data_IF_175443121978
#
_entry.id   IF_175443121978
#
_cell.length_a   1.000
_cell.length_b   1.000
_cell.length_c   1.000
_cell.angle_alpha   90.00
_cell.angle_beta   90.00
_cell.angle_gamma   90.00
#
_symmetry.space_group_name_H-M   'P 1'
#
loop_
_entity.id
_entity.type
_entity.pdbx_description
1 polymer ?
#
# COMPACT_ATOMS: atom_id res chain seq x y z
N UNK A 1 1.80 -5.20 4.04
CA UNK A 1 3.19 -5.19 3.87
C UNK A 1 3.36 -3.53 3.48
N UNK A 2 4.73 -3.22 3.03
CA UNK A 2 5.33 -1.91 3.08
C UNK A 2 6.17 -1.50 1.76
N UNK A 3 6.31 -0.91 1.60
CA UNK A 3 7.16 -0.88 0.11
C UNK A 3 8.46 0.20 0.39
N UNK A 4 9.63 -0.09 -0.30
CA UNK A 4 11.06 0.50 -0.15
C UNK A 4 11.48 0.94 -1.59
N UNK A 5 11.72 2.35 -1.75
CA UNK A 5 12.78 2.55 -2.84
C UNK A 5 14.32 1.69 -3.16
N UNK A 6 13.98 1.09 -4.26
CA UNK A 6 15.13 0.07 -5.22
C UNK A 6 16.05 1.16 -5.85
N UNK A 7 17.46 1.08 -5.37
CA UNK A 7 18.45 2.11 -5.55
C UNK A 7 19.21 1.62 -6.70
N UNK A 8 19.97 2.41 -7.62
CA UNK A 8 21.17 1.76 -8.49
C UNK A 8 21.83 2.62 -8.50
N UNK A 9 23.34 2.97 -8.08
CA UNK A 9 24.17 4.11 -8.14
C UNK A 9 23.83 5.42 -7.42
N UNK A 10 22.99 5.17 -6.79
CA UNK A 10 22.06 6.18 -5.58
C UNK A 10 20.52 6.96 -6.34
N UNK A 11 20.31 6.30 -7.62
CA UNK A 11 19.36 6.69 -8.08
C UNK A 11 18.29 5.45 -7.97
N UNK A 12 16.73 6.11 -7.45
CA UNK A 12 16.01 4.92 -7.24
C UNK A 12 15.47 4.59 -9.09
N UNK A 13 15.40 3.12 -9.26
CA UNK A 13 14.91 2.40 -10.24
C UNK A 13 13.78 1.81 -10.10
N UNK A 14 13.08 1.57 -8.97
CA UNK A 14 11.69 1.04 -8.73
C UNK A 14 11.91 1.32 -7.21
N UNK A 15 10.47 -0.17 -7.00
CA UNK A 15 10.06 0.05 -5.76
C UNK A 15 10.10 -1.58 -5.32
N UNK A 16 10.24 -2.21 -3.84
CA UNK A 16 10.11 -3.36 -3.79
C UNK A 16 8.88 -3.68 -3.09
N UNK A 17 7.69 -4.44 -2.68
CA UNK A 17 6.45 -4.92 -1.94
C UNK A 17 7.55 -5.61 -0.81
N UNK A 18 7.62 -5.36 0.76
CA UNK A 18 8.22 -6.14 1.48
C UNK A 18 7.11 -6.58 2.79
N UNK A 19 6.78 -7.87 3.40
CA UNK A 19 6.12 -8.17 4.05
C UNK A 19 6.87 -8.33 5.49
N UNK A 20 5.48 -8.78 6.58
CA UNK A 20 6.25 -8.84 8.01
C UNK A 20 6.85 -10.23 8.14
N UNK A 21 5.85 -10.76 7.10
CA UNK A 21 6.88 -12.48 7.35
C UNK A 21 7.72 -12.31 6.21
N UNK A 22 8.80 -11.47 6.10
CA UNK A 22 9.67 -11.50 5.55
C UNK A 22 9.72 -11.99 3.81
N UNK A 23 8.98 -11.81 3.05
CA UNK A 23 8.63 -12.19 1.64
C UNK A 23 8.88 -10.81 1.06
N UNK A 24 9.21 -11.14 -0.10
CA UNK A 24 9.94 -9.88 -1.29
C UNK A 24 9.30 -10.19 -2.58
N UNK A 25 9.07 -8.65 -2.98
CA UNK A 25 8.75 -8.26 -4.47
C UNK A 25 8.86 -7.02 -4.99
N UNK A 26 8.89 -7.08 -6.09
CA UNK A 26 8.73 -5.60 -6.96
C UNK A 26 7.55 -5.04 -7.31
N UNK A 27 6.91 -3.98 -6.54
CA UNK A 27 5.90 -3.09 -6.88
C UNK A 27 5.90 -2.65 -8.21
N UNK A 28 6.88 -2.35 -8.61
CA UNK A 28 7.05 -1.40 -9.66
C UNK A 28 8.43 -0.96 -10.28
N UNK A 29 8.92 -1.35 -11.77
CA UNK A 29 10.37 -0.91 -12.01
C UNK A 29 10.55 -0.33 -13.46
N UNK A 30 11.55 0.39 -13.60
CA UNK A 30 11.58 1.01 -15.02
C UNK A 30 11.96 0.28 -15.58
N UNK A 31 12.54 -1.39 -15.82
CA UNK A 31 12.75 -2.21 -17.10
C UNK A 31 11.71 -2.88 -17.13
N UNK A 32 10.79 -2.66 -16.16
CA UNK A 32 9.32 -3.88 -16.09
C UNK A 32 8.20 -3.29 -17.29
N UNK A 33 8.39 -4.01 -18.48
CA UNK A 33 7.18 -3.38 -19.34
C UNK A 33 5.95 -3.81 -19.09
N UNK A 34 5.04 -2.93 -19.29
CA UNK A 34 3.66 -3.32 -18.65
C UNK A 34 2.86 -2.14 -18.93
N UNK A 35 1.55 -2.70 -19.46
CA UNK A 35 0.48 -1.53 -19.73
C UNK A 35 0.06 -0.75 -18.38
N UNK A 36 0.24 -1.20 -17.11
CA UNK A 36 0.17 -0.76 -16.40
C UNK A 36 1.46 0.17 -15.51
N UNK A 37 1.22 1.82 -15.32
CA UNK A 37 2.42 2.35 -15.61
C UNK A 37 2.51 3.92 -14.58
N UNK A 38 2.89 4.07 -13.75
CA UNK A 38 3.71 5.59 -12.77
C UNK A 38 4.81 6.42 -13.52
N UNK A 39 4.38 7.05 -14.33
CA UNK A 39 5.58 7.70 -14.72
C UNK A 39 6.82 6.62 -15.58
N UNK A 40 7.89 6.77 -14.94
CA UNK A 40 8.90 5.36 -15.77
C UNK A 40 9.13 4.36 -15.03
N UNK A 41 7.97 4.03 -14.53
CA UNK A 41 7.90 2.79 -13.88
C UNK A 41 7.05 1.96 -14.47
N UNK A 42 6.51 0.84 -14.76
CA UNK A 42 5.91 -0.46 -15.24
C UNK A 42 5.71 -0.62 -13.56
N UNK A 43 4.69 -1.37 -13.48
CA UNK A 43 4.05 -1.74 -12.14
C UNK A 43 3.90 -3.49 -12.70
N UNK A 44 4.60 -4.37 -11.21
CA UNK A 44 4.14 -6.07 -11.47
C UNK A 44 2.81 -5.99 -10.45
N UNK A 45 1.76 -6.46 -11.17
CA UNK A 45 0.60 -6.93 -11.12
C UNK A 45 0.87 -8.16 -10.53
N UNK A 46 1.58 -9.05 -11.23
CA UNK A 46 2.27 -10.07 -10.44
C UNK A 46 2.35 -10.24 -9.19
N UNK A 47 3.31 -9.50 -8.63
CA UNK A 47 4.03 -9.65 -7.48
C UNK A 47 3.45 -8.93 -6.36
N UNK A 48 2.36 -7.71 -6.82
CA UNK A 48 1.30 -7.23 -5.95
C UNK A 48 0.21 -8.35 -5.79
N UNK A 49 -0.50 -9.34 -6.58
CA UNK A 49 -0.89 -10.43 -6.32
C UNK A 49 -0.79 -11.71 -5.50
N UNK A 50 0.49 -11.95 -5.64
CA UNK A 50 1.00 -12.99 -4.89
C UNK A 50 1.69 -12.79 -3.51
N UNK A 51 2.16 -11.76 -3.69
CA UNK A 51 2.93 -11.11 -2.32
C UNK A 51 2.23 -10.08 -1.36
N UNK A 52 1.68 -8.83 -2.34
CA UNK A 52 0.90 -7.72 -1.09
C UNK A 52 -0.59 -8.58 -0.82
N UNK A 53 -1.17 -9.33 -1.83
CA UNK A 53 -2.56 -9.17 -1.52
C UNK A 53 -2.54 -10.39 -0.14
N UNK A 54 -1.80 -11.61 -0.52
CA UNK A 54 -2.05 -12.40 0.91
C UNK A 54 -1.09 -12.13 2.45
N UNK A 55 -0.44 -10.53 1.94
CA UNK A 55 -0.08 -10.16 3.28
C UNK A 55 -1.03 -8.98 3.95
N UNK A 56 -2.54 -9.21 3.22
CA UNK A 56 -3.42 -8.19 3.54
C UNK A 56 -4.30 -9.39 4.68
N UNK A 57 -4.11 -10.59 4.54
CA UNK A 57 -5.29 -11.70 4.49
C UNK A 57 -5.35 -11.68 6.32
N UNK A 58 -5.43 -11.26 7.38
CA UNK A 58 -4.94 -11.76 8.61
C UNK A 58 -5.50 -13.25 9.04
N UNK A 59 -4.60 -14.44 9.94
CA UNK A 59 -4.72 -15.38 9.99
C UNK A 59 -5.21 -15.52 11.42
N UNK A 60 -5.23 -14.31 11.94
CA UNK A 60 -5.86 -14.73 13.46
C UNK A 60 -6.88 -13.49 13.97
N UNK A 61 -8.03 -13.40 15.09
CA UNK A 61 -9.04 -12.83 15.02
C UNK A 61 -8.13 -11.45 15.25
N UNK A 62 -6.69 -11.60 16.42
CA UNK A 62 -6.20 -10.21 17.07
C UNK A 62 -5.28 -9.76 15.89
N UNK A 63 -5.08 -10.04 14.98
CA UNK A 63 -3.59 -9.42 14.16
C UNK A 63 -4.35 -8.09 13.60
N UNK A 64 -3.44 -7.21 12.95
CA UNK A 64 -3.25 -6.10 13.12
C UNK A 64 -2.68 -6.26 11.32
N UNK A 65 -3.34 -5.65 10.53
CA UNK A 65 -2.97 -5.26 8.93
C UNK A 65 -2.53 -3.88 8.76
N UNK A 66 -1.16 -4.34 8.61
CA UNK A 66 -0.27 -3.20 8.66
C UNK A 66 -0.06 -2.98 6.59
N UNK A 67 -0.26 -1.60 6.39
CA UNK A 67 -0.36 -1.23 4.94
C UNK A 67 0.25 0.24 4.79
N UNK A 68 1.56 0.30 3.82
CA UNK A 68 2.41 1.37 3.56
C UNK A 68 2.56 1.56 2.26
N UNK A 69 2.20 1.67 1.13
CA UNK A 69 1.24 2.81 1.66
C UNK A 69 -0.23 1.98 0.32
N UNK A 70 -1.45 2.73 0.74
CA UNK A 70 -2.17 2.29 -0.16
C UNK A 70 -2.25 3.51 -1.86
N UNK A 71 -1.63 2.86 -2.62
CA UNK A 71 -1.79 3.65 -3.73
C UNK A 71 -1.85 3.83 -5.20
N UNK A 72 -1.42 4.46 -6.02
CA UNK A 72 -1.74 4.12 -7.13
C UNK A 72 -1.76 2.76 -7.83
N UNK A 73 -0.31 2.79 -7.53
CA UNK A 73 0.60 1.74 -8.44
C UNK A 73 -0.17 0.16 -7.89
N UNK A 74 -0.39 0.02 -6.81
CA UNK A 74 -1.35 -0.78 -5.84
C UNK A 74 -2.94 -1.49 -6.41
N UNK A 75 -3.29 -0.04 -6.40
CA UNK A 75 -4.73 0.06 -6.76
C UNK A 75 -4.68 -0.56 -8.63
N UNK A 76 -3.65 -0.43 -9.33
CA UNK A 76 -4.10 -1.01 -10.88
C UNK A 76 -4.33 -2.98 -10.27
N UNK A 77 -4.21 -3.57 -9.53
CA UNK A 77 -4.76 -5.23 -8.96
C UNK A 77 -6.21 -4.65 -8.41
N UNK A 78 -6.54 -5.44 -9.53
CA UNK A 78 -8.17 -5.80 -9.25
C UNK A 78 -8.68 -6.31 -7.73
N UNK A 79 -7.45 -7.40 -7.76
CA UNK A 79 -7.38 -8.28 -6.52
C UNK A 79 -7.13 -7.68 -5.37
N UNK A 80 -5.91 -6.88 -5.39
CA UNK A 80 -5.84 -5.93 -4.43
C UNK A 80 -6.73 -5.09 -4.15
N UNK A 81 -7.78 -4.40 -5.00
CA UNK A 81 -8.52 -3.28 -4.50
C UNK A 81 -9.66 -4.15 -3.91
N UNK A 82 -9.92 -5.70 -4.06
CA UNK A 82 -11.41 -6.53 -3.63
C UNK A 82 -10.69 -7.21 -2.19
N UNK A 83 -9.92 -7.40 -1.99
CA UNK A 83 -8.91 -7.57 -1.29
C UNK A 83 -9.14 -6.98 -0.10
N UNK A 84 -8.40 -5.33 -0.34
CA UNK A 84 -8.64 -4.40 0.58
C UNK A 84 -9.78 -4.21 1.15
N UNK A 85 -11.03 -3.92 0.39
CA UNK A 85 -12.47 -3.84 0.52
C UNK A 85 -13.01 -5.11 1.36
N UNK A 86 -12.66 -6.45 1.21
CA UNK A 86 -13.09 -6.80 2.46
C UNK A 86 -12.41 -7.16 3.60
N UNK A 87 -10.92 -6.89 3.65
CA UNK A 87 -10.54 -6.49 4.81
C UNK A 87 -10.64 -5.23 6.10
N UNK A 88 -11.01 -4.32 5.10
CA UNK A 88 -11.57 -2.93 5.58
C UNK A 88 -13.06 -3.56 5.84
N UNK A 89 -13.73 -4.54 5.72
CA UNK A 89 -14.63 -4.51 5.67
C UNK A 89 -15.28 -5.58 6.87
N UNK A 90 -13.87 -6.07 7.72
CA UNK A 90 -13.90 -7.17 8.52
C UNK A 90 -13.57 -6.37 9.75
N UNK A 91 -13.57 -7.30 11.21
CA UNK A 91 -13.55 -7.00 11.99
C UNK A 91 -12.19 -7.55 12.60
N UNK A 92 -11.44 -6.73 11.88
CA UNK A 92 -9.43 -5.86 12.03
C UNK A 92 -9.21 -5.15 11.72
N UNK A 93 -8.29 -4.33 12.77
CA UNK A 93 -7.41 -3.67 12.90
C UNK A 93 -6.57 -3.35 11.65
N UNK A 94 -6.73 -1.87 10.72
CA UNK A 94 -6.15 -1.44 9.54
C UNK A 94 -5.32 -0.57 10.31
N UNK A 95 -3.70 -0.55 10.44
CA UNK A 95 -2.90 0.85 10.07
C UNK A 95 -2.61 0.79 8.90
N UNK A 96 -2.44 2.04 8.21
CA UNK A 96 -1.71 2.05 7.15
C UNK A 96 -1.55 3.99 6.52
N UNK A 97 -0.98 4.00 5.55
CA UNK A 97 -0.43 5.10 4.85
C UNK A 97 -2.02 4.90 3.20
N UNK A 98 -2.44 6.56 3.12
CA UNK A 98 -3.23 6.14 1.80
C UNK A 98 -2.87 7.44 1.07
N UNK A 99 -2.42 7.58 -0.76
CA UNK A 99 -1.97 8.42 -0.80
C UNK A 99 -3.19 9.73 -1.04
N UNK A 100 -2.55 10.73 -0.96
CA UNK A 100 -3.45 12.06 -0.35
C UNK A 100 -3.80 12.39 -1.48
N UNK A 101 -4.08 12.11 -2.81
CA UNK A 101 -4.64 12.11 -4.43
C UNK A 101 -4.75 10.82 -4.85
N UNK A 102 -5.52 10.18 -5.27
CA UNK A 102 -5.85 9.26 -5.60
C UNK A 102 -7.37 9.06 -6.27
N UNK A 103 -7.53 8.35 -7.30
CA UNK A 103 -8.81 8.15 -7.94
C UNK A 103 -10.17 8.12 -6.96
N UNK A 104 -11.07 7.78 -7.40
CA UNK A 104 -12.75 7.69 -6.78
C UNK A 104 -12.57 6.19 -5.99
N UNK A 105 -11.72 5.21 -5.85
CA UNK A 105 -11.28 4.06 -5.23
C UNK A 105 -10.93 4.58 -4.10
N UNK A 106 -9.62 5.50 -3.99
CA UNK A 106 -8.79 5.57 -3.28
C UNK A 106 -9.50 6.93 -2.10
N UNK A 107 -10.21 7.38 -2.95
CA UNK A 107 -11.53 8.71 -2.68
C UNK A 107 -12.21 7.86 -1.12
N UNK A 108 -12.77 6.82 -1.97
CA UNK A 108 -13.91 6.58 -0.86
C UNK A 108 -13.25 5.38 0.22
N UNK A 109 -12.47 5.11 0.05
CA UNK A 109 -11.62 4.56 1.35
C UNK A 109 -11.50 5.88 2.30
N UNK A 110 -11.42 6.84 2.22
CA UNK A 110 -11.17 8.19 3.15
C UNK A 110 -12.22 8.88 3.36
N UNK A 111 -13.80 8.54 2.35
CA UNK A 111 -14.73 8.56 2.90
C UNK A 111 -15.55 8.19 3.99
N UNK A 112 -15.09 6.76 4.40
CA UNK A 112 -15.59 5.71 5.04
C UNK A 112 -16.02 6.33 6.55
N UNK A 113 -17.03 6.54 7.26
CA UNK A 113 -17.00 6.76 8.76
C UNK A 113 -16.65 6.04 9.59
N UNK A 114 -16.09 5.00 9.25
CA UNK A 114 -15.09 3.96 10.43
C UNK A 114 -13.73 4.29 10.03
N UNK A 115 -13.15 4.95 9.50
CA UNK A 115 -12.16 5.33 9.67
C UNK A 115 -11.29 6.96 10.02
N UNK A 116 -10.58 6.30 10.65
CA UNK A 116 -9.57 7.72 11.80
C UNK A 116 -8.71 8.10 10.30
N UNK A 117 -8.87 8.93 9.80
CA UNK A 117 -7.98 9.55 8.68
C UNK A 117 -7.13 11.00 9.78
N UNK A 118 -5.55 10.54 9.55
CA UNK A 118 -5.09 11.79 9.82
C UNK A 118 -4.23 12.27 8.85
N UNK A 119 -4.27 13.82 8.80
CA UNK A 119 -3.29 13.95 7.51
C UNK A 119 -2.18 15.06 8.08
N UNK A 120 -0.99 14.12 7.64
CA UNK A 120 0.21 14.59 8.08
C UNK A 120 0.92 15.70 7.30
N UNK A 121 1.47 16.92 8.03
CA UNK A 121 2.04 17.61 7.09
C UNK A 121 3.30 17.90 8.09
N UNK A 122 4.32 18.59 7.15
CA UNK A 122 5.70 18.82 8.23
C UNK A 122 5.52 19.54 9.46
N UNK A 123 4.45 20.16 10.29
CA UNK A 123 4.18 21.36 11.00
C UNK A 123 3.58 20.12 12.35
N UNK A 124 3.14 19.02 11.70
CA UNK A 124 2.55 17.64 13.01
C UNK A 124 3.48 16.49 12.52
N UNK A 125 4.10 16.22 11.78
CA UNK A 125 4.85 14.82 12.03
C UNK A 125 5.25 14.21 12.81
N UNK A 126 6.05 15.10 13.86
CA UNK A 126 6.47 14.93 15.14
C UNK A 126 5.43 14.89 16.25
N UNK A 127 4.57 15.45 16.17
CA UNK A 127 3.39 15.68 17.55
C UNK A 127 2.34 14.10 17.46
N UNK A 128 2.33 13.63 16.63
CA UNK A 128 1.36 13.24 16.24
C UNK A 128 1.55 11.81 16.26
N UNK A 129 3.52 11.36 16.42
CA UNK A 129 3.62 9.91 17.14
C UNK A 129 2.94 9.99 18.88
N UNK A 130 2.72 10.82 19.60
CA UNK A 130 1.96 10.67 21.07
C UNK A 130 0.43 10.70 21.02
N UNK A 131 -0.12 11.04 19.95
CA UNK A 131 -1.66 11.35 19.83
C UNK A 131 -2.43 10.01 19.23
N UNK A 132 -1.75 9.50 18.90
CA UNK A 132 -2.18 7.97 18.15
C UNK A 132 -1.63 6.58 19.16
#
# INVERSE_FOLDING_TARGET
FFTREIKERGRRVGFSINTLDGREGILAHKSIRSEYRVGKYGVNIEDIDTIAVPSLIPKGKDEIVVIDEIGKMECFSLLFRDTLMRVLNAPHWIIGSIAQKGDPFIQKIKERDDVMLVCIAQRNRDILVDQI
#
